data_IF_938600101849
#
_entry.id   IF_938600101849
#
_cell.length_a   1.000
_cell.length_b   1.000
_cell.length_c   1.000
_cell.angle_alpha   90.00
_cell.angle_beta   90.00
_cell.angle_gamma   90.00
#
_symmetry.space_group_name_H-M   'P 1'
#
loop_
_entity.id
_entity.type
_entity.pdbx_description
1 polymer ?
#
# COMPACT_ATOMS: atom_id res chain seq x y z
N UNK A 1 -13.69 32.48 12.66
CA UNK A 1 -14.20 30.78 12.95
C UNK A 1 -14.07 29.76 12.57
N UNK A 2 -14.44 29.91 11.12
CA UNK A 2 -13.90 28.65 10.51
C UNK A 2 -12.73 28.41 9.70
N UNK A 3 -11.38 29.40 10.13
CA UNK A 3 -10.44 28.63 9.44
C UNK A 3 -9.83 28.00 10.93
N UNK A 4 -10.21 28.30 12.41
CA UNK A 4 -10.24 27.24 13.68
C UNK A 4 -11.02 25.98 13.21
N UNK A 5 -12.24 25.81 12.93
CA UNK A 5 -12.68 24.90 12.54
C UNK A 5 -12.26 23.91 11.62
N UNK A 6 -11.49 24.26 10.15
CA UNK A 6 -10.86 23.47 9.35
C UNK A 6 -9.13 23.20 9.60
N UNK A 7 -8.83 23.60 10.55
CA UNK A 7 -7.45 22.93 11.65
C UNK A 7 -7.95 21.78 12.78
N UNK A 8 -9.16 22.09 13.30
CA UNK A 8 -9.52 20.94 14.43
C UNK A 8 -10.02 19.95 13.63
N UNK A 9 -10.57 19.89 12.57
CA UNK A 9 -11.53 18.78 11.44
C UNK A 9 -9.93 18.24 11.24
N UNK A 10 -8.76 18.67 10.35
CA UNK A 10 -7.39 18.01 10.44
C UNK A 10 -7.26 17.64 11.29
N UNK A 11 -7.11 17.79 12.52
CA UNK A 11 -6.24 17.13 13.77
C UNK A 11 -7.16 16.17 14.34
N UNK A 12 -8.79 16.22 13.93
CA UNK A 12 -9.71 15.01 14.59
C UNK A 12 -9.58 13.96 13.53
N UNK A 13 -9.32 14.22 11.93
CA UNK A 13 -9.14 12.98 11.06
C UNK A 13 -7.91 12.54 11.49
N UNK A 14 -6.79 13.13 11.81
CA UNK A 14 -5.07 12.49 12.13
C UNK A 14 -5.72 11.45 13.42
N UNK A 15 -6.61 11.72 14.78
CA UNK A 15 -6.63 10.94 15.57
C UNK A 15 -7.28 9.62 15.59
N UNK A 16 -8.57 9.56 14.48
CA UNK A 16 -9.33 8.61 14.75
C UNK A 16 -8.76 7.46 13.67
N UNK A 17 -7.69 7.86 12.56
CA UNK A 17 -7.09 6.61 11.55
C UNK A 17 -6.29 6.02 13.06
N UNK A 18 -5.81 6.29 14.31
CA UNK A 18 -4.47 5.37 15.36
C UNK A 18 -5.12 4.45 16.04
N UNK A 19 -6.51 4.50 16.24
CA UNK A 19 -7.15 3.41 17.12
C UNK A 19 -7.29 2.28 16.28
N UNK A 20 -7.80 1.85 14.87
CA UNK A 20 -7.68 0.62 13.92
C UNK A 20 -6.38 -0.33 13.89
N UNK A 21 -5.28 0.33 14.29
CA UNK A 21 -4.01 -0.47 14.24
C UNK A 21 -3.75 -1.51 14.93
N UNK A 22 -4.27 -1.59 16.46
CA UNK A 22 -4.33 -2.84 17.54
C UNK A 22 -5.48 -3.65 17.38
N UNK A 23 -5.50 -4.26 16.03
CA UNK A 23 -5.90 -5.07 16.32
C UNK A 23 -4.79 -6.64 15.43
N UNK A 24 -3.85 -6.78 16.40
CA UNK A 24 -2.78 -7.85 16.01
C UNK A 24 -3.82 -9.02 16.57
N UNK A 25 -4.39 -10.27 15.88
CA UNK A 25 -3.89 -11.58 15.85
C UNK A 25 -2.56 -12.25 16.22
N UNK A 26 -2.19 -12.58 17.08
CA UNK A 26 -1.81 -13.78 18.30
C UNK A 26 -0.47 -14.35 16.97
N UNK A 27 0.75 -14.27 17.86
CA UNK A 27 1.94 -15.18 17.81
C UNK A 27 1.38 -16.40 17.47
N UNK A 28 1.63 -17.27 16.47
CA UNK A 28 1.62 -18.48 16.09
C UNK A 28 3.27 -18.43 15.69
N UNK A 29 3.41 -19.65 16.49
CA UNK A 29 5.42 -19.42 16.57
C UNK A 29 6.03 -20.53 15.48
N UNK A 30 5.93 -19.37 14.69
CA UNK A 30 6.08 -20.07 13.24
C UNK A 30 6.83 -19.10 12.15
N UNK A 31 6.59 -17.74 12.26
CA UNK A 31 6.72 -16.37 12.03
C UNK A 31 8.21 -15.53 12.11
N UNK A 32 8.87 -15.86 13.28
CA UNK A 32 9.75 -15.10 13.45
C UNK A 32 10.90 -14.70 12.85
N UNK A 33 11.21 -15.46 11.96
CA UNK A 33 12.11 -14.29 10.34
C UNK A 33 11.80 -13.77 9.47
N UNK A 34 9.94 -14.31 9.22
CA UNK A 34 9.32 -13.28 8.60
C UNK A 34 8.89 -12.23 9.19
N UNK A 35 9.19 -11.58 10.04
CA UNK A 35 8.60 -10.26 11.26
C UNK A 35 9.97 -9.39 11.01
N UNK A 36 10.90 -10.18 11.18
CA UNK A 36 12.33 -9.24 11.70
C UNK A 36 12.66 -8.74 10.90
N UNK A 37 12.63 -8.68 9.66
CA UNK A 37 12.64 -7.15 8.29
C UNK A 37 12.01 -5.98 8.52
N UNK A 38 10.54 -6.38 8.86
CA UNK A 38 9.66 -5.31 8.80
C UNK A 38 9.91 -4.14 9.02
N UNK A 39 9.96 -2.76 8.26
CA UNK A 39 10.55 -1.48 8.70
C UNK A 39 8.70 -0.99 8.91
N UNK A 40 8.46 -0.45 9.70
CA UNK A 40 7.06 0.13 9.75
C UNK A 40 5.78 -0.70 9.38
N UNK A 41 5.23 -0.64 8.47
CA UNK A 41 4.21 -1.80 7.78
C UNK A 41 4.68 -2.28 6.53
N UNK A 42 6.23 -2.22 5.82
CA UNK A 42 6.74 -2.11 4.83
C UNK A 42 6.67 -4.29 5.54
N UNK A 43 6.74 -4.81 3.92
CA UNK A 43 6.99 -6.44 4.31
C UNK A 43 8.26 -6.72 3.75
N UNK A 44 9.11 -7.18 4.35
CA UNK A 44 10.33 -7.85 3.41
C UNK A 44 9.69 -8.47 2.18
N UNK A 45 10.95 -8.43 1.19
CA UNK A 45 10.48 -9.18 0.17
C UNK A 45 10.37 -10.39 0.14
N UNK A 46 10.87 -10.83 0.98
CA UNK A 46 11.07 -12.33 1.18
C UNK A 46 9.85 -13.36 1.96
N UNK A 47 8.77 -12.21 2.15
CA UNK A 47 7.48 -12.81 3.07
C UNK A 47 7.13 -13.98 2.72
N UNK A 48 6.82 -14.72 3.33
CA UNK A 48 6.08 -15.95 3.14
C UNK A 48 7.17 -17.03 2.20
N UNK A 49 8.40 -16.52 2.18
CA UNK A 49 9.51 -17.45 1.10
C UNK A 49 10.29 -18.66 2.31
N UNK A 50 10.04 -18.17 3.33
CA UNK A 50 10.84 -18.59 3.96
C UNK A 50 10.44 -19.85 4.92
N UNK A 51 10.96 -21.08 5.73
CA UNK A 51 10.65 -22.31 6.53
C UNK A 51 10.70 -21.69 8.22
N UNK A 52 10.06 -22.91 8.88
CA UNK A 52 10.57 -22.84 10.39
C UNK A 52 11.72 -22.29 10.53
N UNK A 53 12.74 -22.94 9.58
CA UNK A 53 14.25 -23.18 10.28
C UNK A 53 14.75 -21.57 9.83
N UNK A 54 14.17 -20.40 9.03
CA UNK A 54 14.50 -19.32 8.87
C UNK A 54 15.54 -19.43 7.49
N UNK A 55 15.15 -20.35 6.58
CA UNK A 55 16.17 -21.11 5.30
C UNK A 55 14.97 -20.50 4.38
N UNK A 56 15.25 -19.49 3.16
CA UNK A 56 14.36 -19.98 1.81
C UNK A 56 13.97 -21.01 1.58
N UNK A 57 13.29 -21.16 0.77
CA UNK A 57 11.99 -21.92 0.51
C UNK A 57 12.55 -21.92 -1.02
N UNK A 58 13.04 -22.83 -1.64
CA UNK A 58 13.55 -22.99 -3.13
C UNK A 58 12.11 -23.41 -4.18
N UNK A 59 12.24 -23.08 -4.86
CA UNK A 59 11.15 -22.82 -6.25
C UNK A 59 10.55 -24.23 -6.48
N UNK A 60 11.24 -25.48 -6.09
CA UNK A 60 11.02 -26.48 -5.94
C UNK A 60 10.06 -27.20 -5.10
N UNK A 61 10.09 -26.48 -3.76
CA UNK A 61 9.10 -26.72 -2.49
C UNK A 61 8.47 -26.04 -2.60
N UNK A 62 7.64 -24.76 -3.37
CA UNK A 62 6.71 -24.27 -3.58
C UNK A 62 5.73 -24.15 -4.91
N UNK A 63 5.83 -25.94 -5.70
CA UNK A 63 5.12 -26.92 -6.38
C UNK A 63 4.26 -27.41 -5.10
N UNK A 64 2.85 -27.30 -4.97
CA UNK A 64 2.29 -27.79 -4.21
C UNK A 64 1.35 -28.61 -5.39
N UNK A 65 1.14 -29.72 -5.47
CA UNK A 65 0.41 -30.75 -6.04
C UNK A 65 0.86 -31.30 -7.73
N UNK A 66 2.06 -31.18 -7.65
CA UNK A 66 2.74 -32.17 -8.90
C UNK A 66 2.75 -31.21 -10.00
N UNK A 67 2.39 -30.02 -9.87
CA UNK A 67 2.43 -29.06 -11.00
C UNK A 67 3.19 -27.81 -11.29
N UNK A 68 4.46 -28.25 -12.16
CA UNK A 68 6.22 -27.86 -12.55
C UNK A 68 5.79 -25.93 -12.33
N UNK A 69 5.17 -25.42 -11.35
CA UNK A 69 4.99 -24.58 -11.60
C UNK A 69 5.37 -23.39 -10.17
N UNK A 70 6.40 -24.39 -9.86
CA UNK A 70 6.86 -23.85 -8.43
C UNK A 70 8.03 -22.12 -8.10
N UNK A 71 8.69 -22.06 -9.35
CA UNK A 71 8.95 -20.72 -10.29
C UNK A 71 8.24 -19.65 -10.20
N UNK A 72 7.14 -20.49 -10.82
CA UNK A 72 6.41 -19.15 -11.18
C UNK A 72 5.61 -18.59 -9.95
N UNK A 73 4.66 -19.54 -8.75
CA UNK A 73 4.58 -18.86 -7.73
C UNK A 73 5.87 -18.29 -6.12
N UNK A 74 7.11 -18.39 -7.02
CA UNK A 74 7.90 -18.31 -6.20
C UNK A 74 7.84 -16.75 -5.87
N UNK A 75 8.03 -16.52 -7.83
CA UNK A 75 8.28 -15.27 -8.30
C UNK A 75 6.84 -14.02 -8.02
N UNK A 76 5.46 -15.13 -8.38
CA UNK A 76 4.79 -14.10 -8.27
C UNK A 76 4.02 -13.37 -6.44
N UNK A 77 4.73 -14.38 -5.45
CA UNK A 77 4.47 -14.08 -4.12
C UNK A 77 5.53 -12.92 -4.33
N UNK A 78 7.06 -12.67 -4.47
CA UNK A 78 7.79 -11.50 -4.48
C UNK A 78 7.09 -10.67 -4.91
N UNK A 79 6.18 -10.84 -5.90
CA UNK A 79 5.68 -9.51 -7.24
C UNK A 79 4.64 -9.19 -6.19
N UNK A 80 3.88 -9.99 -6.32
CA UNK A 80 2.73 -9.32 -5.28
C UNK A 80 3.02 -8.61 -3.65
N UNK A 81 3.76 -9.04 -3.22
CA UNK A 81 4.15 -8.15 -1.53
C UNK A 81 4.76 -7.09 -1.94
N UNK A 82 6.04 -7.01 -2.83
CA UNK A 82 6.46 -5.38 -3.39
C UNK A 82 5.42 -4.58 -3.48
N UNK A 83 4.36 -5.03 -4.55
CA UNK A 83 3.68 -4.01 -4.95
C UNK A 83 2.36 -3.92 -4.04
N UNK A 84 2.03 -4.84 -2.78
CA UNK A 84 1.23 -4.65 -1.95
C UNK A 84 2.22 -3.77 -1.21
N UNK A 85 3.46 -3.14 -0.88
CA UNK A 85 4.03 -2.39 -0.06
C UNK A 85 4.08 -0.94 -0.79
N UNK A 86 4.28 -1.04 -1.91
CA UNK A 86 4.12 0.32 -2.73
C UNK A 86 2.89 0.49 -3.14
N UNK A 87 2.25 0.12 -2.44
CA UNK A 87 0.51 0.19 -2.32
C UNK A 87 0.70 1.08 -1.51
N UNK A 88 0.96 1.02 -0.09
CA UNK A 88 1.00 1.11 0.95
C UNK A 88 1.78 2.57 0.96
N UNK A 89 2.79 2.79 0.28
CA UNK A 89 2.95 3.59 0.20
C UNK A 89 2.57 5.13 -0.65
N UNK A 90 1.99 4.57 -1.65
CA UNK A 90 1.25 5.26 -2.52
C UNK A 90 0.32 5.83 -1.63
N UNK A 91 -0.38 4.84 -0.57
CA UNK A 91 -1.83 5.44 -0.15
C UNK A 91 -0.96 6.84 1.10
N UNK A 92 -0.29 6.60 1.45
CA UNK A 92 0.53 7.26 2.53
C UNK A 92 0.93 8.74 1.30
N UNK A 93 1.42 8.88 0.23
CA UNK A 93 1.67 9.81 -0.60
C UNK A 93 0.49 10.70 -0.92
N UNK A 94 -0.40 9.43 -1.23
CA UNK A 94 -1.77 10.56 -2.18
C UNK A 94 -2.45 11.28 -1.07
N UNK A 95 -2.56 10.57 0.09
CA UNK A 95 -2.98 11.79 1.61
C UNK A 95 -2.20 12.83 1.82
N UNK A 96 -0.71 12.56 1.76
CA UNK A 96 0.21 14.03 1.70
C UNK A 96 -0.28 15.21 0.25
N UNK A 97 -0.33 14.56 -0.93
CA UNK A 97 -0.39 15.24 -2.08
C UNK A 97 -1.92 15.89 -1.92
N UNK A 98 -2.86 15.98 -1.02
CA UNK A 98 -4.12 15.89 -1.43
C UNK A 98 -4.18 16.73 -0.18
N UNK A 99 -3.60 16.75 1.21
CA UNK A 99 -3.36 17.81 2.28
C UNK A 99 -2.55 19.41 1.70
N UNK A 100 -1.80 19.08 0.94
CA UNK A 100 -1.17 19.68 0.45
C UNK A 100 -1.66 20.93 -1.04
N UNK A 101 -2.19 20.14 -1.78
CA UNK A 101 -3.43 20.48 -2.49
C UNK A 101 -4.58 21.53 -2.06
N UNK A 102 -5.26 20.45 -1.17
CA UNK A 102 -6.72 21.03 -0.19
C UNK A 102 -6.39 22.58 0.95
N UNK A 103 -4.54 22.65 1.32
CA UNK A 103 -4.80 23.49 2.03
C UNK A 103 -4.16 24.62 0.78
N UNK A 104 -3.31 24.57 -0.21
CA UNK A 104 -3.19 25.59 -1.34
C UNK A 104 -4.44 26.16 -1.72
N UNK A 105 -5.85 25.49 -1.60
CA UNK A 105 -7.28 25.51 -2.50
C UNK A 105 -7.72 26.71 -1.31
N UNK A 106 -7.70 26.23 -0.20
CA UNK A 106 -8.71 27.04 0.77
C UNK A 106 -7.65 28.05 1.24
N UNK A 107 -6.42 28.62 1.09
CA UNK A 107 -5.55 29.49 1.43
C UNK A 107 -5.67 30.75 0.06
N UNK A 108 -6.51 29.99 -1.28
CA UNK A 108 -6.32 30.93 -2.27
C UNK A 108 -7.04 32.57 -2.29
N UNK A 109 -7.69 32.62 -0.88
CA UNK A 109 -8.12 34.18 -0.77
C UNK A 109 -8.52 34.99 -2.16
N UNK A 110 -9.36 34.35 -3.22
CA UNK A 110 -9.62 35.50 -4.03
C UNK A 110 -8.68 35.63 -5.47
N UNK A 111 -7.37 34.57 -5.58
CA UNK A 111 -6.44 34.18 -6.71
C UNK A 111 -7.27 33.18 -7.56
N UNK A 112 -7.95 33.41 -8.98
CA UNK A 112 -8.53 31.91 -9.22
C UNK A 112 -7.78 30.82 -9.63
N UNK A 113 -6.01 31.51 -9.93
CA UNK A 113 -4.98 30.94 -10.38
C UNK A 113 -4.43 29.61 -8.98
N UNK A 114 -4.37 30.34 -7.88
CA UNK A 114 -3.88 29.70 -6.81
C UNK A 114 -4.75 28.37 -6.86
N UNK A 115 -6.61 28.74 -6.96
CA UNK A 115 -7.44 27.57 -6.81
C UNK A 115 -7.39 26.38 -7.68
N UNK A 116 -7.28 27.14 -8.48
CA UNK A 116 -7.13 26.21 -10.01
C UNK A 116 -5.94 24.84 -9.83
N UNK A 117 -4.75 25.61 -8.88
CA UNK A 117 -3.81 24.54 -8.82
C UNK A 117 -4.07 23.80 -8.18
N UNK A 118 -4.58 24.24 -6.62
CA UNK A 118 -4.92 23.47 -5.92
C UNK A 118 -5.66 22.92 -6.11
N UNK A 119 -6.71 22.67 -6.99
CA UNK A 119 -7.92 21.56 -7.37
C UNK A 119 -7.23 20.33 -8.56
N UNK A 120 -6.01 20.91 -9.26
CA UNK A 120 -5.28 20.33 -10.32
C UNK A 120 -4.26 19.18 -9.31
N UNK A 121 -3.73 19.82 -8.35
CA UNK A 121 -3.24 18.81 -7.77
C UNK A 121 -3.79 17.76 -7.19
N UNK A 122 -4.70 17.83 -6.15
CA UNK A 122 -5.52 17.02 -6.01
C UNK A 122 -6.34 15.69 -6.96
N UNK A 123 -6.93 16.54 -8.46
CA UNK A 123 -6.84 15.37 -9.08
C UNK A 123 -5.89 14.64 -9.66
N UNK A 124 -4.95 15.00 -9.65
CA UNK A 124 -3.29 14.43 -10.12
C UNK A 124 -3.14 13.21 -9.24
N UNK A 125 -3.73 13.27 -8.31
CA UNK A 125 -3.01 12.36 -6.86
C UNK A 125 -4.25 11.14 -7.00
N UNK A 126 -5.66 12.01 -7.23
CA UNK A 126 -7.04 11.20 -7.48
C UNK A 126 -6.55 9.49 -8.95
N UNK A 127 -5.98 10.50 -9.58
CA UNK A 127 -5.48 9.75 -11.19
C UNK A 127 -4.46 8.64 -10.80
N UNK A 128 -3.62 9.04 -9.95
CA UNK A 128 -2.08 8.27 -9.90
C UNK A 128 -2.88 7.01 -9.23
N UNK A 129 -4.05 7.04 -8.16
CA UNK A 129 -4.32 6.19 -7.14
C UNK A 129 -4.98 5.20 -8.38
N UNK A 130 -5.74 5.76 -8.93
CA UNK A 130 -6.87 5.25 -9.67
C UNK A 130 -6.08 4.41 -10.88
N UNK A 131 -5.14 4.80 -11.01
CA UNK A 131 -4.22 4.11 -12.34
C UNK A 131 -3.31 2.66 -11.39
N UNK A 132 -3.15 3.17 -10.31
CA UNK A 132 -2.39 1.99 -9.46
C UNK A 132 -3.10 0.65 -9.17
N UNK A 133 -5.06 1.17 -8.52
CA UNK A 133 -5.26 0.42 -8.51
C UNK A 133 -5.29 -0.25 -9.73
N UNK A 134 -5.92 -0.18 -10.82
CA UNK A 134 -5.91 -0.53 -12.25
C UNK A 134 -5.15 -1.47 -12.59
N UNK A 135 -3.98 -1.24 -12.16
CA UNK A 135 -2.86 -1.65 -12.89
C UNK A 135 -2.87 -3.24 -12.59
N UNK A 136 -3.40 -3.37 -10.87
CA UNK A 136 -3.06 -4.65 -10.22
C UNK A 136 -4.30 -5.90 -10.67
N UNK A 137 -5.50 -4.60 -11.12
CA UNK A 137 -6.80 -5.78 -11.35
C UNK A 137 -6.34 -6.26 -13.16
N UNK A 138 -5.24 -5.77 -14.07
CA UNK A 138 -4.72 -6.07 -15.06
C UNK A 138 -3.30 -7.08 -14.82
N UNK A 139 -2.87 -6.82 -13.64
CA UNK A 139 -1.59 -7.80 -13.30
C UNK A 139 -2.80 -9.68 -13.31
N UNK A 140 -3.76 -8.98 -12.23
CA UNK A 140 -4.57 -10.52 -12.27
C UNK A 140 -5.42 -11.02 -13.02
N UNK A 141 -6.00 -10.21 -14.22
CA UNK A 141 -6.32 -10.49 -15.33
C UNK A 141 -5.23 -11.61 -16.30
N UNK A 142 -4.37 -10.81 -16.50
CA UNK A 142 -3.29 -11.38 -17.20
C UNK A 142 -2.93 -12.65 -16.15
N UNK A 143 -2.19 -12.70 -15.05
CA UNK A 143 -1.99 -14.11 -14.61
C UNK A 143 -3.20 -15.13 -14.16
N UNK A 144 -4.82 -15.01 -14.07
CA UNK A 144 -5.44 -15.46 -14.38
C UNK A 144 -6.04 -15.94 -15.86
N UNK A 145 -5.87 -15.18 -17.10
CA UNK A 145 -5.90 -15.98 -17.93
C UNK A 145 -5.06 -16.82 -18.61
N UNK A 146 -3.74 -16.94 -17.79
CA UNK A 146 -2.45 -17.59 -18.07
C UNK A 146 -2.53 -18.92 -16.99
N UNK A 147 -3.40 -19.41 -16.19
CA UNK A 147 -3.89 -20.37 -15.09
C UNK A 147 -2.43 -20.25 -14.19
N UNK A 148 -3.01 -18.77 -13.52
CA UNK A 148 -2.18 -18.60 -12.60
C UNK A 148 -3.19 -18.97 -10.81
#
# INVERSE_FOLDING_TARGET
MFKQAIIAISLMIFSSLTVSAVFSPSANAQTACDNDGKILTLKPWYYGLTNEDCSLKSPSDMSEGGENNGMQRFISRIVLTIVEDLLHIAGYVTVAFVIAGGFTYITSSGAPDKASRGMKTILNAVIGLVIAMASIALVNFIGGAMGL
#
